data_IF_683324220451
#
_entry.id   IF_683324220451
#
_cell.length_a   1.000
_cell.length_b   1.000
_cell.length_c   1.000
_cell.angle_alpha   90.00
_cell.angle_beta   90.00
_cell.angle_gamma   90.00
#
_symmetry.space_group_name_H-M   'P 1'
#
loop_
_entity.id
_entity.type
_entity.pdbx_description
1 polymer ?
#
# COMPACT_ATOMS: atom_id res chain seq x y z
N UNK A 1 19.40 -14.05 16.14
CA UNK A 1 18.01 -14.34 16.05
C UNK A 1 17.92 -14.65 15.01
N UNK A 2 18.18 -13.47 13.98
CA UNK A 2 18.17 -13.35 12.47
C UNK A 2 19.26 -14.07 11.44
N UNK A 3 20.33 -14.17 11.97
CA UNK A 3 21.14 -15.12 11.20
C UNK A 3 20.95 -16.42 11.43
N UNK A 4 20.17 -16.91 12.31
CA UNK A 4 19.24 -18.43 12.44
C UNK A 4 18.68 -18.51 11.31
N UNK A 5 17.67 -17.60 11.55
CA UNK A 5 16.44 -17.41 10.47
C UNK A 5 16.98 -17.29 9.04
N UNK A 6 17.97 -16.63 8.23
CA UNK A 6 18.85 -16.64 7.42
C UNK A 6 18.97 -18.29 7.05
N UNK A 7 20.33 -18.93 7.80
CA UNK A 7 20.16 -20.19 7.84
C UNK A 7 19.38 -21.34 7.64
N UNK A 8 17.85 -20.92 7.91
CA UNK A 8 17.02 -22.07 7.52
C UNK A 8 16.34 -21.35 6.68
N UNK A 9 16.00 -20.35 5.87
CA UNK A 9 15.70 -20.07 5.13
C UNK A 9 16.72 -20.21 3.58
N UNK A 10 17.71 -20.34 3.84
CA UNK A 10 18.65 -20.48 2.64
C UNK A 10 18.79 -21.80 2.36
N UNK A 11 19.04 -22.62 3.93
CA UNK A 11 19.01 -23.57 3.61
C UNK A 11 17.83 -24.75 3.26
N UNK A 12 16.86 -24.37 3.42
CA UNK A 12 16.08 -25.04 2.42
C UNK A 12 14.90 -23.90 1.56
N UNK A 13 16.08 -23.32 0.50
CA UNK A 13 15.70 -22.56 -0.34
C UNK A 13 14.26 -23.41 -1.54
N UNK A 14 15.48 -24.67 -1.63
CA UNK A 14 14.20 -25.52 -2.85
C UNK A 14 12.91 -25.79 -2.66
N UNK A 15 12.75 -25.55 -1.38
CA UNK A 15 11.47 -25.87 -0.88
C UNK A 15 10.58 -24.89 -0.56
N UNK A 16 11.37 -23.44 0.20
CA UNK A 16 10.38 -22.62 0.54
C UNK A 16 10.45 -21.56 -0.39
N UNK A 17 10.87 -21.65 -1.45
CA UNK A 17 10.72 -20.55 -2.53
C UNK A 17 9.45 -20.99 -3.62
N UNK A 18 9.11 -22.59 -3.16
CA UNK A 18 7.53 -22.44 -3.65
C UNK A 18 6.57 -22.11 -3.18
N UNK A 19 6.79 -20.84 -1.66
CA UNK A 19 5.92 -20.67 -0.55
C UNK A 19 6.74 -18.87 -0.51
N UNK A 20 4.77 -18.39 -1.27
CA UNK A 20 5.32 -16.42 -1.45
C UNK A 20 5.92 -15.89 -0.60
N UNK A 21 5.37 -16.39 1.01
CA UNK A 21 5.70 -16.00 2.14
C UNK A 21 7.53 -16.30 2.72
N UNK A 22 7.65 -17.00 2.00
CA UNK A 22 9.38 -17.55 1.81
C UNK A 22 9.86 -16.15 1.26
N UNK A 23 9.74 -15.21 0.60
CA UNK A 23 9.99 -14.01 -0.23
C UNK A 23 9.74 -13.05 0.94
N UNK A 24 9.24 -12.80 1.64
CA UNK A 24 8.87 -12.02 2.10
C UNK A 24 9.85 -11.73 3.42
N UNK A 25 9.56 -13.20 3.92
CA UNK A 25 10.55 -13.44 5.33
C UNK A 25 12.09 -13.09 4.95
N UNK A 26 12.71 -13.05 3.37
CA UNK A 26 14.34 -12.93 2.70
C UNK A 26 14.21 -11.93 3.13
N UNK A 27 13.27 -10.93 2.39
CA UNK A 27 13.47 -9.71 2.23
C UNK A 27 13.15 -8.94 3.83
N UNK A 28 12.85 -9.82 4.90
CA UNK A 28 12.88 -9.05 5.75
C UNK A 28 14.35 -9.20 6.75
N UNK A 29 14.67 -11.01 6.77
CA UNK A 29 15.84 -10.88 6.90
C UNK A 29 16.87 -10.03 6.76
N UNK A 30 17.21 -9.88 4.92
CA UNK A 30 17.89 -9.06 3.92
C UNK A 30 18.37 -7.68 4.93
N UNK A 31 17.29 -7.27 5.47
CA UNK A 31 16.69 -5.48 5.91
C UNK A 31 17.48 -5.90 7.39
N UNK A 32 16.83 -6.82 7.90
CA UNK A 32 17.82 -6.83 9.35
C UNK A 32 18.92 -7.13 9.90
N UNK A 33 19.70 -7.54 8.56
CA UNK A 33 20.99 -7.95 9.15
C UNK A 33 21.93 -7.30 8.22
N UNK A 34 21.24 -6.02 7.46
CA UNK A 34 21.86 -4.88 7.11
C UNK A 34 22.70 -5.54 5.31
N UNK A 35 22.30 -6.68 4.78
CA UNK A 35 22.66 -7.07 3.42
C UNK A 35 22.84 -5.73 2.41
N UNK A 36 23.20 -5.90 1.13
CA UNK A 36 23.12 -4.87 0.05
C UNK A 36 21.59 -5.05 -0.17
N UNK A 37 21.32 -3.69 -1.04
CA UNK A 37 19.77 -3.96 -1.52
C UNK A 37 19.73 -4.17 -2.87
N UNK A 38 20.88 -4.84 -3.48
CA UNK A 38 20.62 -5.53 -4.57
C UNK A 38 20.61 -7.01 -4.12
N UNK A 39 20.61 -7.47 -3.32
CA UNK A 39 20.45 -9.29 -2.52
C UNK A 39 18.62 -8.99 -2.39
N UNK A 40 18.16 -7.53 -1.62
CA UNK A 40 16.99 -7.34 -1.15
C UNK A 40 15.60 -7.53 -2.34
N UNK A 41 16.63 -5.87 -3.16
CA UNK A 41 15.97 -6.31 -4.95
C UNK A 41 15.59 -7.45 -5.26
N UNK A 42 16.71 -8.55 -5.75
CA UNK A 42 16.66 -9.75 -6.29
C UNK A 42 15.72 -10.04 -5.57
N UNK A 43 15.61 -10.73 -4.62
CA UNK A 43 14.72 -11.67 -3.49
C UNK A 43 13.46 -10.79 -4.11
N UNK A 44 13.04 -9.59 -3.66
CA UNK A 44 11.81 -9.15 -4.14
C UNK A 44 11.41 -9.50 -5.52
N UNK A 45 12.41 -8.86 -6.54
CA UNK A 45 12.02 -9.14 -7.74
C UNK A 45 11.50 -10.66 -8.09
N UNK A 46 12.72 -11.71 -8.04
CA UNK A 46 12.06 -13.29 -8.20
C UNK A 46 10.83 -13.59 -7.49
N UNK A 47 10.64 -13.09 -6.04
CA UNK A 47 8.90 -13.16 -5.84
C UNK A 47 7.87 -12.82 -6.36
N UNK A 48 7.63 -11.65 -6.63
CA UNK A 48 6.79 -10.93 -7.21
C UNK A 48 6.68 -11.32 -8.58
N UNK A 49 7.86 -11.72 -9.33
CA UNK A 49 7.21 -12.44 -10.72
C UNK A 49 6.46 -13.51 -10.74
N UNK A 50 7.49 -14.26 -9.69
CA UNK A 50 6.51 -15.74 -9.66
C UNK A 50 5.24 -15.58 -9.52
N UNK A 51 4.96 -14.96 -8.26
CA UNK A 51 3.86 -14.71 -7.16
C UNK A 51 2.89 -13.20 -7.18
N UNK A 52 2.94 -12.51 -8.47
CA UNK A 52 2.47 -11.46 -8.61
C UNK A 52 0.87 -10.92 -7.83
N UNK A 53 0.19 -11.92 -7.31
CA UNK A 53 -0.78 -11.62 -6.77
C UNK A 53 -0.82 -11.78 -5.35
N UNK A 54 0.46 -11.88 -4.61
CA UNK A 54 0.65 -12.07 -3.21
C UNK A 54 1.29 -10.85 -2.94
N UNK A 55 0.23 -10.10 -2.67
CA UNK A 55 0.54 -8.37 -2.33
C UNK A 55 0.97 -7.94 -0.95
N UNK A 56 1.74 -9.22 0.32
CA UNK A 56 2.54 -8.93 1.11
C UNK A 56 4.09 -8.80 0.95
N UNK A 57 4.42 -9.25 -0.04
CA UNK A 57 6.18 -9.23 -0.65
C UNK A 57 5.94 -7.68 -1.20
N UNK A 58 5.12 -7.35 -1.70
CA UNK A 58 5.38 -5.71 -2.11
C UNK A 58 5.12 -4.56 -1.09
N UNK A 59 4.22 -4.86 -0.07
CA UNK A 59 4.24 -4.16 1.23
C UNK A 59 5.25 -4.30 2.01
N UNK A 60 5.72 -5.06 1.86
CA UNK A 60 7.13 -5.77 3.04
C UNK A 60 8.31 -4.66 2.03
N UNK A 61 8.87 -4.90 1.05
CA UNK A 61 9.51 -3.96 0.12
C UNK A 61 8.94 -2.53 0.26
N UNK A 62 8.31 -2.41 0.51
CA UNK A 62 7.95 -0.83 0.37
C UNK A 62 8.07 -0.19 1.62
N UNK A 63 7.61 -1.34 2.60
CA UNK A 63 8.00 -0.38 4.16
C UNK A 63 9.71 0.18 4.27
N UNK A 64 10.40 -0.86 3.54
CA UNK A 64 11.55 -0.64 4.11
C UNK A 64 12.31 0.24 2.87
N UNK A 65 11.54 0.70 2.43
CA UNK A 65 11.70 1.76 0.91
C UNK A 65 11.49 3.14 1.60
N UNK A 66 10.42 3.13 2.70
CA UNK A 66 10.44 4.05 3.32
C UNK A 66 11.62 5.47 4.24
N UNK A 67 11.40 6.63 3.95
CA UNK A 67 12.74 7.34 4.08
C UNK A 67 12.92 7.48 5.65
N UNK A 68 11.82 6.70 6.86
CA UNK A 68 12.48 6.44 8.32
C UNK A 68 13.28 4.90 8.21
N UNK A 69 13.61 4.43 7.08
CA UNK A 69 14.29 3.13 7.24
C UNK A 69 15.35 3.44 6.69
N UNK A 70 15.80 4.46 5.77
CA UNK A 70 16.94 4.92 5.10
C UNK A 70 16.89 5.10 3.30
N UNK A 71 16.05 4.66 3.32
CA UNK A 71 15.28 5.01 1.22
C UNK A 71 14.63 6.12 1.38
N UNK A 72 13.84 6.37 0.28
CA UNK A 72 13.24 7.60 -0.04
C UNK A 72 12.05 7.91 -0.66
N UNK A 73 11.70 8.71 -0.46
CA UNK A 73 9.64 8.78 -1.61
C UNK A 73 9.58 8.27 -2.86
N UNK A 74 11.31 8.91 -3.67
CA UNK A 74 11.22 8.71 -4.88
C UNK A 74 11.57 6.81 -4.93
N UNK A 75 12.51 6.06 -4.12
CA UNK A 75 12.24 4.66 -4.59
C UNK A 75 10.97 4.02 -4.07
N UNK A 76 10.19 4.56 -3.26
CA UNK A 76 8.53 3.54 -2.52
C UNK A 76 8.00 4.15 -4.35
N UNK A 77 8.01 5.51 -4.95
CA UNK A 77 7.29 5.62 -6.28
C UNK A 77 7.70 5.07 -6.92
N UNK A 78 9.01 4.50 -7.27
CA UNK A 78 9.37 3.53 -8.30
C UNK A 78 8.90 2.26 -8.37
N UNK A 79 8.67 1.76 -6.72
CA UNK A 79 8.58 0.34 -6.82
C UNK A 79 6.75 0.28 -7.01
N UNK A 80 6.45 1.77 -6.41
CA UNK A 80 4.62 1.43 -7.21
C UNK A 80 4.53 1.46 -8.29
N UNK A 81 5.48 2.18 -9.41
CA UNK A 81 5.14 2.17 -10.49
C UNK A 81 5.41 1.13 -11.14
N UNK A 82 6.79 0.03 -10.60
CA UNK A 82 7.07 -1.33 -11.34
C UNK A 82 6.08 -2.25 -10.65
N UNK A 83 5.23 -2.18 -9.48
CA UNK A 83 4.68 -2.92 -8.81
C UNK A 83 3.17 -2.68 -10.06
N UNK A 84 2.53 -1.71 -9.65
CA UNK A 84 1.43 -1.29 -11.21
C UNK A 84 1.50 -1.95 -12.76
N UNK A 85 2.97 -1.67 -13.03
CA UNK A 85 3.01 -2.18 -14.51
C UNK A 85 3.26 -4.01 -14.64
N UNK A 86 3.96 -4.40 -13.49
CA UNK A 86 4.16 -5.96 -13.22
C UNK A 86 2.39 -6.46 -12.92
N UNK A 87 1.73 -6.23 -12.43
CA UNK A 87 0.54 -6.66 -12.13
C UNK A 87 -0.97 -6.06 -12.80
N UNK A 88 -0.83 -5.16 -14.14
CA UNK A 88 -1.64 -4.46 -14.66
C UNK A 88 -2.53 -5.38 -15.00
N UNK A 89 -2.21 -6.47 -15.47
CA UNK A 89 -3.36 -7.53 -16.47
C UNK A 89 -4.53 -7.72 -15.65
N UNK A 90 -4.16 -7.91 -13.48
CA UNK A 90 -4.89 -8.40 -13.26
C UNK A 90 -5.31 -7.74 -11.86
N UNK A 91 -5.13 -6.43 -11.40
CA UNK A 91 -4.61 -5.52 -10.35
C UNK A 91 -5.01 -3.74 -11.33
N UNK A 92 -4.98 -4.13 -12.28
CA UNK A 92 -5.02 -2.72 -13.36
C UNK A 92 -4.28 -1.53 -12.14
N UNK A 93 -4.53 -0.33 -12.03
CA UNK A 93 -4.01 0.80 -10.95
C UNK A 93 -4.67 0.48 -9.31
N UNK A 94 -4.92 -0.71 -9.09
CA UNK A 94 -5.29 -1.10 -7.90
C UNK A 94 -4.25 -1.12 -6.95
N UNK A 95 -3.23 -1.32 -7.30
CA UNK A 95 -1.66 -1.87 -6.52
C UNK A 95 -1.36 -0.03 -6.40
N UNK A 96 -1.45 0.88 -6.81
CA UNK A 96 -1.01 2.36 -6.83
C UNK A 96 -1.89 2.45 -5.16
N UNK A 97 -3.12 2.39 -5.35
CA UNK A 97 -3.99 2.70 -4.36
C UNK A 97 -3.52 1.85 -2.59
N UNK A 98 -3.20 0.23 -3.02
CA UNK A 98 -2.99 -0.51 -2.17
C UNK A 98 -1.72 0.00 -1.77
N UNK A 99 -0.41 0.54 -2.62
CA UNK A 99 0.92 0.74 -1.76
C UNK A 99 0.55 1.94 -1.07
N UNK A 100 0.55 2.98 -1.35
CA UNK A 100 -0.09 4.29 -1.03
C UNK A 100 -0.78 4.35 0.03
N UNK A 101 -2.19 3.83 0.26
CA UNK A 101 -2.69 3.50 1.32
C UNK A 101 -2.04 2.98 2.61
N UNK A 102 -0.93 1.95 2.78
CA UNK A 102 0.11 1.49 3.24
C UNK A 102 0.74 2.54 3.57
N UNK A 103 1.38 3.09 3.01
CA UNK A 103 2.21 4.11 3.30
C UNK A 103 1.25 5.64 4.61
N UNK A 104 0.04 6.05 3.53
CA UNK A 104 -0.91 7.11 4.34
C UNK A 104 -0.98 6.56 6.11
N UNK A 105 -0.98 4.97 5.95
CA UNK A 105 -0.93 4.27 7.63
C UNK A 105 0.07 4.57 8.03
N UNK A 106 1.14 4.46 7.39
CA UNK A 106 2.56 4.80 8.47
C UNK A 106 2.61 6.07 8.37
N UNK A 107 1.80 7.24 8.14
CA UNK A 107 2.30 8.55 8.59
C UNK A 107 2.32 9.04 9.62
N UNK A 108 2.90 9.75 10.52
CA UNK A 108 2.46 10.35 11.68
C UNK A 108 0.79 10.61 11.21
N UNK A 109 0.29 10.88 12.34
CA UNK A 109 -0.69 11.64 12.65
C UNK A 109 -0.53 13.18 12.12
N UNK A 110 -1.91 13.79 11.68
CA UNK A 110 -1.47 15.24 11.11
C UNK A 110 -0.78 15.71 9.37
N UNK A 111 -0.18 14.81 9.39
CA UNK A 111 0.92 14.45 7.92
C UNK A 111 -0.06 14.14 6.86
N UNK A 112 -0.17 15.35 5.98
CA UNK A 112 -0.50 14.62 4.99
C UNK A 112 0.04 13.95 3.55
N UNK A 113 -0.32 12.91 3.29
CA UNK A 113 0.07 11.95 1.97
C UNK A 113 0.12 12.78 1.03
N UNK A 114 -0.41 13.73 0.52
CA UNK A 114 -0.15 14.45 -0.60
C UNK A 114 0.97 15.75 -0.85
N UNK A 115 1.45 15.94 0.74
CA UNK A 115 2.06 16.79 0.96
C UNK A 115 3.81 16.40 1.50
N UNK A 116 3.57 15.16 1.80
CA UNK A 116 5.24 14.15 2.53
C UNK A 116 5.74 13.51 1.41
N UNK A 117 5.07 12.95 0.68
CA UNK A 117 5.23 12.17 -0.51
C UNK A 117 4.74 12.23 -1.48
N UNK A 118 5.66 11.34 -2.98
CA UNK A 118 4.97 11.62 -4.44
C UNK A 118 3.49 11.18 -5.30
N UNK A 119 2.66 10.81 -4.46
CA UNK A 119 1.52 10.63 -4.47
C UNK A 119 0.74 11.28 -5.48
N UNK A 120 -0.37 11.23 -6.08
CA UNK A 120 -0.95 11.68 -7.08
C UNK A 120 -1.96 11.23 -7.19
N UNK A 121 -3.20 11.93 -6.68
CA UNK A 121 -4.20 11.94 -6.53
C UNK A 121 -5.16 11.36 -8.03
N UNK A 122 -5.16 12.16 -9.00
CA UNK A 122 -5.82 11.51 -10.10
C UNK A 122 -5.18 9.55 -10.32
N UNK A 123 -4.12 9.46 -9.65
CA UNK A 123 -3.67 7.68 -10.01
C UNK A 123 -4.29 7.20 -8.92
N UNK A 124 -4.28 7.79 -7.81
CA UNK A 124 -4.73 7.12 -6.42
C UNK A 124 -5.99 7.27 -6.50
N UNK A 125 -7.01 7.94 -7.25
CA UNK A 125 -8.14 7.39 -7.47
C UNK A 125 -8.76 6.50 -8.41
N UNK A 126 -7.88 6.60 -9.58
CA UNK A 126 -7.94 5.46 -11.04
C UNK A 126 -6.96 4.31 -9.55
N UNK A 127 -6.66 3.90 -8.60
CA UNK A 127 -6.41 3.27 -8.30
C UNK A 127 -7.25 2.10 -7.40
N UNK A 128 -8.29 3.54 -6.95
CA UNK A 128 -9.37 2.65 -5.60
C UNK A 128 -10.64 2.52 -6.67
N UNK A 129 -10.69 3.10 -8.01
CA UNK A 129 -11.51 2.92 -8.72
C UNK A 129 -11.54 1.21 -9.07
N UNK A 130 -9.96 0.72 -9.66
CA UNK A 130 -9.67 -0.65 -10.01
C UNK A 130 -10.10 -1.33 -8.71
N UNK A 131 -9.71 -1.42 -7.53
CA UNK A 131 -10.23 -1.59 -6.08
C UNK A 131 -11.72 -2.37 -5.65
N UNK A 132 -12.75 -1.21 -6.41
CA UNK A 132 -14.00 -1.17 -5.68
C UNK A 132 -14.35 -1.62 -7.11
N UNK A 133 -13.93 -2.11 -7.99
CA UNK A 133 -14.44 -3.06 -9.11
C UNK A 133 -13.66 -4.61 -8.90
N UNK A 134 -12.89 -4.96 -8.65
CA UNK A 134 -12.44 -5.95 -8.38
C UNK A 134 -12.78 -6.59 -6.52
N UNK A 135 -13.37 -5.63 -6.29
CA UNK A 135 -14.10 -5.60 -4.09
C UNK A 135 -14.60 -5.13 -4.13
N UNK A 136 -16.21 -5.12 -4.85
CA UNK A 136 -17.56 -3.71 -4.81
C UNK A 136 -18.14 -3.84 -3.23
N UNK A 137 -17.50 -5.18 -2.43
CA UNK A 137 -18.48 -5.08 -1.26
C UNK A 137 -17.18 -4.89 -0.60
N UNK A 138 -16.28 -4.60 -0.48
CA UNK A 138 -15.10 -4.18 0.44
C UNK A 138 -15.84 -3.19 1.57
N UNK A 139 -15.91 -2.67 2.16
CA UNK A 139 -16.58 -1.64 2.79
C UNK A 139 -14.89 -0.66 3.65
N UNK A 140 -14.60 -1.40 3.98
CA UNK A 140 -13.06 -0.84 4.15
C UNK A 140 -12.62 -0.45 3.01
N UNK A 141 -12.36 -0.56 1.70
CA UNK A 141 -11.65 -0.12 0.94
C UNK A 141 -12.97 1.09 0.53
N UNK A 142 -14.18 0.89 0.28
CA UNK A 142 -15.33 2.43 0.22
C UNK A 142 -14.85 3.30 1.19
N UNK A 143 -14.52 3.28 2.39
CA UNK A 143 -14.00 4.09 3.29
C UNK A 143 -12.85 4.83 3.18
N UNK A 144 -11.52 3.88 3.24
CA UNK A 144 -10.29 4.80 2.61
C UNK A 144 -10.31 5.53 1.48
N UNK A 145 -11.26 5.03 0.64
CA UNK A 145 -11.40 5.77 -0.57
C UNK A 145 -12.06 7.01 -0.50
N UNK A 146 -12.97 7.10 0.27
CA UNK A 146 -13.92 8.22 0.67
C UNK A 146 -13.08 9.30 1.83
N UNK A 147 -12.17 8.93 2.33
CA UNK A 147 -10.99 9.24 3.45
C UNK A 147 -10.07 9.72 2.57
N UNK A 148 -9.76 9.50 1.68
CA UNK A 148 -8.51 10.08 0.91
C UNK A 148 -9.21 11.17 -0.09
N UNK A 149 -10.16 10.92 -0.38
CA UNK A 149 -10.74 11.81 -1.51
C UNK A 149 -10.99 13.04 -0.93
N UNK A 150 -11.72 12.92 0.24
CA UNK A 150 -11.84 14.55 1.71
C UNK A 150 -10.31 14.84 1.70
N UNK A 151 -9.61 14.12 1.71
CA UNK A 151 -7.70 14.68 2.23
C UNK A 151 -7.27 15.51 0.89
N UNK A 152 -7.49 14.97 -0.65
CA UNK A 152 -7.65 15.30 -1.40
C UNK A 152 -8.07 16.82 -1.93
N UNK A 153 -9.44 16.93 -1.51
CA UNK A 153 -10.04 18.02 -2.05
C UNK A 153 -11.17 17.33 -3.02
N UNK A 154 -11.10 16.42 -3.02
CA UNK A 154 -12.31 15.97 -4.30
C UNK A 154 -13.74 16.06 -4.08
N UNK A 155 -14.37 16.60 -3.75
CA UNK A 155 -15.71 17.44 -2.84
C UNK A 155 -16.83 16.31 -3.55
N UNK A 156 -16.10 15.69 -5.14
CA UNK A 156 -17.43 15.17 -5.84
C UNK A 156 -17.40 14.12 -5.75
N UNK A 157 -16.11 12.94 -5.60
CA UNK A 157 -15.60 11.85 -5.18
C UNK A 157 -16.47 11.79 -4.16
N UNK A 158 -15.73 12.30 -3.52
CA UNK A 158 -16.16 12.42 -1.19
C UNK A 158 -17.55 12.10 -1.22
N UNK A 159 -18.68 12.83 -2.16
CA UNK A 159 -20.00 12.92 -1.89
C UNK A 159 -20.74 12.07 -2.20
N UNK A 160 -20.02 11.30 -3.59
CA UNK A 160 -20.62 9.94 -3.94
C UNK A 160 -20.39 8.75 -3.32
N UNK A 161 -19.02 8.84 -2.62
CA UNK A 161 -18.74 7.96 -2.09
C UNK A 161 -19.53 7.61 -0.59
N UNK A 162 -19.61 9.03 0.05
CA UNK A 162 -20.16 8.77 1.21
C UNK A 162 -21.94 8.81 1.48
N UNK A 163 -22.44 9.26 0.49
CA UNK A 163 -23.54 8.44 -0.05
C UNK A 163 -24.03 6.55 0.49
N UNK A 164 -22.93 5.92 -0.61
CA UNK A 164 -22.72 4.94 -0.62
C UNK A 164 -22.44 3.93 0.74
N UNK A 165 -21.22 4.71 1.21
CA UNK A 165 -21.40 4.27 2.96
C UNK A 165 -22.25 4.09 3.37
N UNK A 166 -23.43 5.20 3.74
CA UNK A 166 -24.47 5.03 4.59
C UNK A 166 -24.11 4.57 6.00
N UNK A 167 -24.99 3.93 6.49
CA UNK A 167 -24.23 2.99 7.89
C UNK A 167 -23.18 2.59 8.21
N UNK A 168 -22.95 1.79 7.23
CA UNK A 168 -21.32 1.34 7.07
C UNK A 168 -19.99 2.39 7.51
N UNK A 169 -19.96 2.73 8.06
CA UNK A 169 -18.76 3.43 8.53
C UNK A 169 -17.98 2.79 9.26
N UNK A 170 -16.80 2.87 8.87
CA UNK A 170 -15.22 1.80 9.79
C UNK A 170 -14.43 3.36 10.42
N UNK A 171 -14.50 3.21 11.50
CA UNK A 171 -13.81 4.26 12.08
C UNK A 171 -12.50 4.88 11.88
N UNK A 172 -11.62 3.44 11.43
CA UNK A 172 -9.78 3.38 11.76
C UNK A 172 -9.87 3.80 10.42
N UNK A 173 -10.84 3.93 9.32
CA UNK A 173 -10.47 4.76 7.89
C UNK A 173 -10.28 6.25 8.17
N UNK A 174 -10.86 6.34 9.29
CA UNK A 174 -10.94 8.60 9.24
C UNK A 174 -10.09 8.55 10.52
N UNK A 175 -9.51 8.21 11.41
CA UNK A 175 -9.04 8.45 12.67
C UNK A 175 -7.65 9.10 12.40
N UNK A 176 -6.81 8.95 10.88
CA UNK A 176 -5.67 9.88 10.32
C UNK A 176 -5.51 11.22 10.81
N UNK A 177 -6.16 11.65 9.60
CA UNK A 177 -5.93 13.54 9.39
C UNK A 177 -7.31 14.38 9.93
N UNK A 178 -8.12 13.32 9.46
CA UNK A 178 -9.69 13.50 8.94
C UNK A 178 -10.64 12.74 9.37
N UNK A 179 -11.92 13.22 10.68
CA UNK A 179 -12.90 12.31 10.87
C UNK A 179 -14.07 12.78 10.02
N UNK A 180 -14.95 11.66 10.05
CA UNK A 180 -15.86 11.43 8.84
C UNK A 180 -17.01 12.63 9.12
N UNK A 181 -16.91 13.44 10.27
CA UNK A 181 -17.99 14.56 10.93
C UNK A 181 -17.31 15.78 9.61
N UNK A 182 -15.63 16.17 10.46
CA UNK A 182 -15.51 17.01 9.83
C UNK A 182 -15.05 17.19 7.88
N UNK A 183 -14.78 15.96 7.12
CA UNK A 183 -15.50 15.94 5.98
C UNK A 183 -16.79 16.21 5.40
N UNK A 184 -17.77 15.63 5.94
CA UNK A 184 -18.93 16.06 5.76
C UNK A 184 -18.95 17.72 5.90
N UNK A 185 -18.98 18.40 7.17
CA UNK A 185 -18.79 19.86 7.20
C UNK A 185 -18.49 20.58 6.19
N UNK A 186 -16.53 19.60 5.97
CA UNK A 186 -15.98 20.99 4.78
C UNK A 186 -16.86 20.86 3.37
N UNK A 187 -17.43 19.77 3.34
CA UNK A 187 -18.02 19.60 1.68
C UNK A 187 -19.59 19.98 2.07
N UNK A 188 -20.23 20.53 3.12
CA UNK A 188 -21.77 20.59 2.79
C UNK A 188 -22.50 19.11 3.09
N UNK A 189 -22.43 18.21 3.20
CA UNK A 189 -23.04 16.87 3.43
C UNK A 189 -23.85 16.85 5.08
N UNK A 190 -25.13 16.97 4.24
CA UNK A 190 -26.10 16.78 5.11
C UNK A 190 -27.38 15.37 5.25
#
# INVERSE_FOLDING_TARGET
RMENAEKVLVGNKAVGSTLPNWYELMIEVHTALGHSADERNTTFLEGATRYKTYLQTYITMRNYLEPKWGGSWKAVDSLVDWSVSNTKDTEGQSMYARLYKGVYYNLEPGKSIFKETLVKWPRMKAGFEDLMRLYPESKANLNDFAALACEAGDKKTFLSLRKKIGKDYIKESWEKNYSLELCEAKFGYK
#
